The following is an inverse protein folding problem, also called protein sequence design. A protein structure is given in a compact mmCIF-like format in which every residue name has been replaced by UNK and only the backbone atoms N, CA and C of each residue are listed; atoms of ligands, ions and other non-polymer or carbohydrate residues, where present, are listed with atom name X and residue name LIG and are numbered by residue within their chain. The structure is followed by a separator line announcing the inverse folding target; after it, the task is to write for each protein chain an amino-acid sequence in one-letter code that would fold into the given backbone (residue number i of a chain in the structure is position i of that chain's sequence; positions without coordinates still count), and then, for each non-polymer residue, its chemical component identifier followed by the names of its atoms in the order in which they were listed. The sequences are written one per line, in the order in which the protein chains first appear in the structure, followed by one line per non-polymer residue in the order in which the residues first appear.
data_IF_991461942903
#
_entry.id   IF_991461942903
#
_cell.length_a   1.000
_cell.length_b   1.000
_cell.length_c   1.000
_cell.angle_alpha   90.00
_cell.angle_beta   90.00
_cell.angle_gamma   90.00
#
_symmetry.space_group_name_H-M   'P 1'
#
loop_
_entity.id
_entity.type
_entity.pdbx_description
1 polymer ?
#
# COMPACT_ATOMS: atom_id res chain seq x y z
N UNK A 1 39.57 19.40 58.55
CA UNK A 1 39.81 18.58 58.90
C UNK A 1 39.66 17.13 58.15
N UNK A 2 39.70 16.24 57.11
CA UNK A 2 41.06 16.65 56.44
C UNK A 2 41.08 16.73 54.89
N UNK A 3 41.45 17.22 53.56
CA UNK A 3 41.60 17.33 52.54
C UNK A 3 42.66 16.40 51.57
N UNK A 4 42.38 15.82 50.83
CA UNK A 4 43.46 15.06 49.62
C UNK A 4 42.72 15.12 49.10
N UNK A 5 43.77 14.99 47.75
CA UNK A 5 43.88 15.48 46.43
C UNK A 5 43.71 14.78 45.19
N UNK A 6 43.01 15.79 44.54
CA UNK A 6 42.96 15.36 43.18
C UNK A 6 43.59 14.41 41.88
N UNK A 7 43.01 13.69 41.09
CA UNK A 7 43.77 13.13 39.64
C UNK A 7 42.35 12.98 38.66
N UNK A 8 43.08 14.34 37.65
CA UNK A 8 42.62 14.00 36.56
C UNK A 8 43.57 13.02 35.60
N UNK A 9 43.21 12.29 34.27
CA UNK A 9 43.92 12.27 32.94
C UNK A 9 43.52 13.15 32.09
N UNK A 10 44.46 13.88 31.65
CA UNK A 10 44.37 14.28 30.50
C UNK A 10 45.26 13.62 29.64
N UNK A 11 44.32 13.40 27.97
CA UNK A 11 45.19 12.89 26.48
C UNK A 11 43.79 12.49 26.07
N UNK A 12 44.29 13.78 24.75
CA UNK A 12 44.63 14.79 23.95
C UNK A 12 44.21 13.97 22.79
N UNK A 13 43.44 15.01 21.96
CA UNK A 13 43.21 14.56 20.11
C UNK A 13 44.39 14.06 19.51
N UNK A 14 43.85 12.75 18.52
CA UNK A 14 44.36 12.98 17.18
C UNK A 14 43.20 12.33 16.24
N UNK A 15 43.58 13.73 15.31
CA UNK A 15 42.89 13.41 14.07
C UNK A 15 43.40 12.73 13.15
N UNK A 16 43.15 11.92 12.53
CA UNK A 16 43.93 11.28 11.40
C UNK A 16 43.20 10.93 10.25
N UNK A 17 42.96 11.74 8.66
CA UNK A 17 42.21 11.58 7.91
C UNK A 17 43.21 10.50 7.09
N UNK A 18 42.36 9.18 6.71
CA UNK A 18 43.61 8.86 5.39
C UNK A 18 42.54 8.58 4.68
N UNK A 19 42.40 9.14 3.33
CA UNK A 19 41.29 8.86 1.96
C UNK A 19 42.31 7.43 1.87
N UNK A 20 41.97 6.65 1.28
CA UNK A 20 42.22 5.33 0.62
C UNK A 20 41.48 5.30 -0.62
N UNK A 21 41.73 5.82 -1.49
CA UNK A 21 41.26 5.28 -3.18
C UNK A 21 41.69 3.84 -3.84
N UNK A 22 41.25 2.99 -3.28
CA UNK A 22 41.12 1.80 -4.16
C UNK A 22 40.12 1.66 -5.30
N UNK A 23 41.23 2.07 -6.53
CA UNK A 23 40.93 1.57 -7.92
C UNK A 23 41.38 0.53 -8.06
N UNK A 24 40.62 -0.72 -7.97
CA UNK A 24 41.25 -1.66 -9.20
C UNK A 24 39.44 -2.35 -9.20
N UNK A 25 39.20 -2.47 -9.59
CA UNK A 25 38.25 -3.89 -10.53
C UNK A 25 39.22 -4.87 -11.68
N UNK A 26 39.06 -5.72 -12.42
CA UNK A 26 36.84 -6.16 -12.04
C UNK A 26 36.76 -7.58 -12.20
N UNK A 27 35.86 -8.18 -10.74
CA UNK A 27 35.30 -9.09 -11.28
C UNK A 27 34.08 -9.39 -11.69
N UNK A 28 33.83 -10.06 -12.62
CA UNK A 28 32.45 -9.76 -13.32
C UNK A 28 31.19 -10.23 -12.56
N UNK A 29 30.14 -9.16 -12.24
CA UNK A 29 29.08 -9.68 -11.76
C UNK A 29 28.08 -9.65 -12.94
N UNK A 30 28.33 -10.17 -14.35
CA UNK A 30 27.61 -10.95 -15.26
C UNK A 30 26.64 -11.67 -13.94
N UNK A 31 25.71 -11.30 -13.82
CA UNK A 31 24.99 -12.55 -12.45
C UNK A 31 24.08 -11.64 -11.70
N UNK A 32 23.94 -10.72 -11.35
CA UNK A 32 22.78 -9.65 -10.89
C UNK A 32 21.65 -9.44 -11.55
N UNK A 33 21.22 -10.44 -12.16
CA UNK A 33 20.04 -10.42 -12.94
C UNK A 33 18.86 -9.61 -12.09
N UNK A 34 18.40 -9.23 -12.74
CA UNK A 34 17.58 -8.33 -11.68
C UNK A 34 16.64 -9.00 -10.55
N UNK A 35 16.64 -8.85 -9.36
CA UNK A 35 16.03 -9.57 -8.50
C UNK A 35 14.47 -9.87 -9.30
N UNK A 36 14.63 -11.49 -9.82
CA UNK A 36 13.69 -11.94 -10.08
C UNK A 36 12.53 -11.81 -8.98
N UNK A 37 11.89 -11.01 -8.75
CA UNK A 37 10.37 -10.42 -8.06
C UNK A 37 9.98 -11.90 -7.56
N UNK A 38 9.47 -11.92 -6.09
CA UNK A 38 8.53 -13.35 -5.92
C UNK A 38 7.62 -12.38 -6.20
N UNK A 39 7.10 -11.84 -7.42
CA UNK A 39 5.89 -12.10 -8.07
C UNK A 39 4.97 -12.85 -8.83
N UNK A 40 5.39 -13.74 -8.56
CA UNK A 40 4.35 -15.76 -8.56
C UNK A 40 4.06 -15.26 -7.83
N UNK A 41 4.22 -15.08 -6.50
CA UNK A 41 3.30 -15.65 -5.31
C UNK A 41 2.48 -14.00 -4.85
N UNK A 42 1.15 -14.25 -4.63
CA UNK A 42 0.64 -13.00 -4.05
C UNK A 42 0.65 -12.69 -2.94
N UNK A 43 0.35 -11.73 -2.35
CA UNK A 43 0.46 -10.90 -0.77
C UNK A 43 -1.19 -10.76 -0.46
N UNK A 44 -1.13 -10.70 0.60
CA UNK A 44 -2.48 -10.54 1.47
C UNK A 44 -2.03 -9.41 3.17
N UNK A 45 -2.66 -8.38 2.95
CA UNK A 45 -2.19 -7.56 4.63
C UNK A 45 -3.63 -7.07 5.03
N UNK A 46 -4.03 -7.42 6.21
CA UNK A 46 -5.26 -7.26 7.08
C UNK A 46 -4.43 -5.89 8.35
N UNK A 47 -4.89 -5.16 8.76
CA UNK A 47 -4.89 -4.37 10.02
C UNK A 47 -5.98 -3.70 10.28
N UNK A 48 -5.95 -3.96 11.52
CA UNK A 48 -7.36 -3.07 12.67
C UNK A 48 -7.35 -1.97 12.77
N UNK A 49 -6.06 -1.52 13.35
CA UNK A 49 -5.56 -0.44 13.78
C UNK A 49 -4.43 -0.04 12.81
N UNK A 50 -4.07 0.88 12.13
CA UNK A 50 -2.68 1.83 12.45
C UNK A 50 -3.06 3.22 11.82
N UNK A 51 -2.28 3.68 13.38
CA UNK A 51 -2.27 5.18 13.61
C UNK A 51 -0.59 6.08 13.22
N UNK A 52 -1.09 7.19 12.70
CA UNK A 52 0.54 7.65 12.55
C UNK A 52 0.24 9.27 13.00
N UNK A 53 0.08 9.35 14.51
CA UNK A 53 -0.48 10.68 15.07
C UNK A 53 0.70 11.40 15.35
N UNK A 54 1.26 12.26 15.31
CA UNK A 54 1.62 13.30 15.93
C UNK A 54 1.48 14.31 17.31
N UNK A 55 1.86 13.88 18.23
CA UNK A 55 2.00 14.74 19.76
C UNK A 55 2.96 15.71 19.88
N UNK A 56 2.62 17.15 20.38
CA UNK A 56 3.27 17.80 20.44
C UNK A 56 2.81 18.54 21.97
N UNK A 57 3.79 18.55 22.94
CA UNK A 57 3.79 18.24 23.92
C UNK A 57 3.92 19.81 24.69
N UNK A 58 3.44 20.79 25.47
CA UNK A 58 4.10 21.73 25.98
C UNK A 58 4.94 22.98 25.37
N UNK A 59 4.43 23.85 24.74
CA UNK A 59 4.78 24.78 23.33
C UNK A 59 5.47 24.01 22.29
N UNK A 60 5.30 22.96 21.87
CA UNK A 60 5.61 22.33 20.74
C UNK A 60 7.30 22.42 21.24
N UNK A 61 7.78 21.54 22.38
CA UNK A 61 9.04 21.42 22.80
C UNK A 61 9.34 20.70 22.21
N UNK A 62 8.71 19.41 22.70
CA UNK A 62 9.14 17.70 22.46
C UNK A 62 7.53 17.73 21.27
N UNK A 63 8.00 16.49 20.61
CA UNK A 63 7.06 16.29 19.16
C UNK A 63 7.66 14.27 19.52
N UNK A 64 6.67 13.64 19.90
CA UNK A 64 6.61 12.52 20.01
C UNK A 64 5.65 11.70 18.72
N UNK A 65 6.40 10.76 17.44
CA UNK A 65 5.15 10.43 16.96
C UNK A 65 4.89 8.58 17.85
N UNK A 66 3.40 8.93 17.41
CA UNK A 66 2.54 8.14 17.90
C UNK A 66 2.38 6.86 16.24
N UNK A 67 3.41 5.92 16.21
CA UNK A 67 3.20 4.83 15.53
C UNK A 67 2.48 3.82 16.01
N UNK A 68 1.21 3.43 15.75
CA UNK A 68 0.83 2.12 16.33
C UNK A 68 0.00 1.21 15.23
N UNK A 69 0.49 -0.07 15.40
CA UNK A 69 -0.24 -1.06 14.31
C UNK A 69 -0.67 -2.10 15.25
N UNK A 70 -1.94 -2.34 15.59
CA UNK A 70 -2.32 -3.51 16.00
C UNK A 70 -3.01 -4.51 14.81
N UNK A 71 -2.75 -6.01 15.10
CA UNK A 71 -3.05 -6.64 14.72
C UNK A 71 -2.56 -6.80 13.36
N UNK A 72 -1.75 -6.16 12.86
CA UNK A 72 -1.07 -6.13 11.73
C UNK A 72 -0.75 -7.67 11.60
N UNK A 73 -1.27 -8.00 10.09
CA UNK A 73 -0.64 -8.95 9.82
C UNK A 73 -0.56 -9.15 8.03
N UNK A 74 0.66 -10.01 7.84
CA UNK A 74 1.07 -9.89 6.53
C UNK A 74 1.80 -10.93 5.87
N UNK A 75 1.05 -11.50 4.79
CA UNK A 75 1.08 -12.85 4.22
C UNK A 75 2.52 -12.75 3.08
N UNK A 76 3.22 -13.29 2.87
CA UNK A 76 3.03 -14.89 2.54
C UNK A 76 2.28 -16.22 3.17
N UNK A 77 3.10 -15.83 4.41
CA UNK A 77 2.42 -16.73 5.41
C UNK A 77 1.24 -16.38 6.12
N UNK A 78 0.43 -17.73 5.75
CA UNK A 78 -1.29 -17.05 6.05
C UNK A 78 -1.03 -16.81 7.97
N UNK A 79 -1.98 -15.49 8.30
CA UNK A 79 -1.60 -15.14 9.59
C UNK A 79 -2.74 -14.91 10.27
N UNK A 80 -2.91 -15.23 11.28
CA UNK A 80 -4.36 -14.28 11.95
C UNK A 80 -4.02 -13.65 13.26
N UNK A 81 -4.38 -12.51 13.51
CA UNK A 81 -4.76 -12.23 15.26
C UNK A 81 -5.40 -11.30 15.96
N UNK A 82 -5.51 -12.12 16.44
CA UNK A 82 -7.02 -11.25 17.72
C UNK A 82 -6.37 -10.69 18.87
N UNK A 83 -5.82 -9.54 18.94
CA UNK A 83 -5.89 -8.35 20.31
C UNK A 83 -6.96 -7.54 20.11
N UNK A 84 -7.91 -7.09 21.48
CA UNK A 84 -8.69 -6.56 22.30
C UNK A 84 -8.33 -5.04 22.56
N UNK A 85 -7.15 -5.38 22.89
CA UNK A 85 -6.09 -3.53 23.32
C UNK A 85 -5.19 -2.90 22.63
N UNK A 86 -4.79 -1.82 22.47
CA UNK A 86 -3.69 -1.34 22.10
C UNK A 86 -3.22 -0.71 23.30
N UNK A 87 -1.93 -0.91 23.32
CA UNK A 87 -1.27 -0.01 24.49
C UNK A 87 -0.30 0.68 24.49
N UNK A 88 0.24 2.15 24.56
CA UNK A 88 1.02 2.72 24.73
C UNK A 88 1.93 2.88 25.75
N UNK A 89 3.05 2.20 26.39
CA UNK A 89 3.87 3.12 27.58
C UNK A 89 4.24 4.50 27.19
N UNK A 90 4.70 4.71 28.14
CA UNK A 90 5.54 6.13 28.50
C UNK A 90 5.23 7.19 27.64
N UNK A 91 3.63 7.26 26.84
CA UNK A 91 3.12 8.49 26.52
C UNK A 91 1.91 8.97 27.33
N UNK A 92 2.08 10.21 27.86
CA UNK A 92 1.58 10.60 29.45
C UNK A 92 2.13 10.77 30.58
N UNK A 93 3.43 10.82 30.81
CA UNK A 93 4.00 10.75 32.39
C UNK A 93 4.59 9.73 32.23
N UNK A 94 5.17 9.31 31.69
CA UNK A 94 5.29 7.67 32.00
C UNK A 94 4.22 6.29 32.07
N UNK A 95 2.76 7.03 32.19
CA UNK A 95 1.49 5.82 32.28
C UNK A 95 1.40 5.39 30.89
N UNK A 96 0.65 4.01 31.14
CA UNK A 96 0.52 3.59 30.25
C UNK A 96 -1.03 3.85 29.36
N UNK A 97 -1.24 4.06 28.18
CA UNK A 97 -2.35 5.04 27.33
C UNK A 97 -2.47 3.41 26.48
N UNK A 98 -4.39 3.24 26.75
CA UNK A 98 -4.90 2.56 25.72
C UNK A 98 -5.32 3.17 24.90
N UNK A 99 -4.90 2.79 23.46
CA UNK A 99 -5.14 3.74 22.63
C UNK A 99 -6.55 3.22 21.63
N UNK A 100 -6.62 2.45 21.68
CA UNK A 100 -7.53 1.10 20.89
C UNK A 100 -8.14 0.16 22.14
N UNK A 101 -9.24 0.38 22.75
CA UNK A 101 -10.20 -1.03 23.38
C UNK A 101 -10.96 -1.82 22.31
N UNK A 102 -11.47 -2.80 22.30
CA UNK A 102 -12.74 -3.68 21.40
C UNK A 102 -12.78 -4.55 22.13
N UNK A 103 -14.30 -5.17 21.69
CA UNK A 103 -14.55 -6.64 22.37
C UNK A 103 -14.13 -7.74 21.12
N UNK A 104 -14.35 -6.96 20.09
CA UNK A 104 -13.55 -7.94 18.93
C UNK A 104 -12.53 -7.40 17.84
N UNK A 105 -11.59 -7.99 17.68
CA UNK A 105 -10.27 -7.36 16.77
C UNK A 105 -9.81 -8.22 16.21
N UNK A 106 -10.17 -8.89 14.77
CA UNK A 106 -9.52 -9.97 14.07
C UNK A 106 -9.13 -9.27 12.90
N UNK A 107 -7.94 -9.86 12.66
CA UNK A 107 -7.24 -9.64 11.27
C UNK A 107 -6.85 -11.12 10.86
N UNK A 108 -7.18 -11.16 9.30
CA UNK A 108 -6.86 -12.79 8.71
C UNK A 108 -6.14 -12.10 7.54
N UNK A 109 -4.63 -12.48 6.80
CA UNK A 109 -4.59 -12.52 5.84
C UNK A 109 -3.65 -13.79 5.58
N UNK A 110 -4.49 -14.28 4.08
CA UNK A 110 -4.83 -15.84 3.13
C UNK A 110 -3.85 -15.68 1.80
N UNK A 111 -3.17 -16.37 1.76
CA UNK A 111 -2.17 -16.36 0.41
C UNK A 111 -2.06 -17.78 -0.11
N UNK A 112 -2.70 -18.33 -1.28
CA UNK A 112 -2.70 -19.03 -1.78
C UNK A 112 -1.64 -19.01 -3.31
N UNK A 113 -1.95 -20.09 -4.33
CA UNK A 113 -1.24 -20.35 -5.26
C UNK A 113 -2.28 -19.35 -5.92
N UNK A 114 -3.51 -19.50 -6.32
CA UNK A 114 -4.38 -18.90 -7.08
C UNK A 114 -5.07 -17.72 -6.32
N UNK A 115 -5.06 -17.46 -5.38
CA UNK A 115 -6.08 -16.65 -4.52
C UNK A 115 -5.16 -16.18 -3.41
N UNK A 116 -5.37 -14.28 -2.97
CA UNK A 116 -4.72 -13.66 -2.20
C UNK A 116 -5.90 -13.65 -1.15
N UNK A 117 -6.04 -13.18 -0.28
CA UNK A 117 -7.21 -13.10 0.38
C UNK A 117 -7.24 -11.90 2.33
N UNK A 118 -7.48 -11.13 2.25
CA UNK A 118 -7.14 -10.45 3.67
C UNK A 118 -8.56 -9.75 3.79
N UNK A 119 -9.00 -10.11 5.43
CA UNK A 119 -10.15 -9.79 6.16
C UNK A 119 -9.85 -9.25 7.67
N UNK A 120 -10.91 -8.28 7.89
CA UNK A 120 -10.72 -7.62 9.00
C UNK A 120 -12.44 -7.71 9.96
N UNK A 121 -12.52 -7.80 10.65
CA UNK A 121 -13.74 -7.51 11.85
C UNK A 121 -13.26 -6.80 13.06
N UNK A 122 -14.08 -5.70 13.57
CA UNK A 122 -13.84 -4.86 14.16
C UNK A 122 -15.12 -4.83 14.97
N UNK A 123 -15.79 -5.52 16.63
CA UNK A 123 -16.63 -5.08 16.96
C UNK A 123 -16.90 -4.38 18.43
N UNK A 124 -17.56 -3.47 19.09
CA UNK A 124 -17.45 -2.28 20.26
C UNK A 124 -15.96 -1.67 20.02
N UNK A 125 -15.36 -1.00 18.71
CA UNK A 125 -14.53 -0.20 19.52
C UNK A 125 -14.54 0.93 19.60
N UNK A 126 -13.51 1.33 20.50
CA UNK A 126 -13.13 2.82 21.17
C UNK A 126 -11.87 2.98 21.10
N UNK A 127 -11.60 4.46 20.36
CA UNK A 127 -10.06 5.09 20.11
C UNK A 127 -9.74 6.17 20.99
N UNK A 128 -9.01 5.86 21.55
CA UNK A 128 -8.60 7.23 22.51
C UNK A 128 -7.12 7.95 22.02
N UNK A 129 -7.29 8.73 22.19
CA UNK A 129 -5.62 9.71 21.60
C UNK A 129 -5.41 10.70 22.68
N UNK A 130 -4.26 11.26 23.33
CA UNK A 130 -3.56 12.10 24.19
C UNK A 130 -4.15 13.17 24.55
N UNK A 131 -4.63 13.65 25.51
CA UNK A 131 -5.13 15.08 25.97
C UNK A 131 -6.82 15.34 25.74
N UNK A 132 -7.08 13.87 25.51
CA UNK A 132 -8.81 13.81 25.75
C UNK A 132 -9.13 12.40 26.18
N UNK A 133 -9.22 12.24 27.58
CA UNK A 133 -9.50 11.22 28.55
C UNK A 133 -11.07 11.18 28.49
N UNK A 134 -11.66 12.08 28.67
CA UNK A 134 -13.30 11.79 28.38
C UNK A 134 -14.06 11.62 27.84
N UNK A 135 -13.13 11.84 26.56
CA UNK A 135 -13.91 11.56 24.33
C UNK A 135 -13.06 10.97 24.29
N UNK A 136 -13.93 9.78 23.63
CA UNK A 136 -13.23 8.61 22.92
C UNK A 136 -13.57 9.39 21.13
N UNK A 137 -11.76 9.42 20.58
CA UNK A 137 -11.97 10.06 19.34
C UNK A 137 -13.23 9.56 18.68
N UNK A 138 -13.42 8.17 18.20
CA UNK A 138 -14.51 7.87 17.29
C UNK A 138 -14.16 6.67 18.30
N UNK A 139 -16.18 6.39 18.40
CA UNK A 139 -16.48 4.94 19.03
C UNK A 139 -17.31 4.02 17.61
N UNK A 140 -17.20 2.75 17.41
CA UNK A 140 -17.54 2.07 16.39
C UNK A 140 -18.64 0.99 16.67
N UNK A 141 -19.76 0.76 16.17
CA UNK A 141 -20.27 -0.69 16.63
C UNK A 141 -19.66 -1.87 16.15
N UNK A 142 -19.90 -2.07 14.66
CA UNK A 142 -19.00 -3.64 13.82
C UNK A 142 -18.72 -2.48 12.63
N UNK A 143 -17.37 -3.11 12.44
CA UNK A 143 -17.13 -2.93 11.02
C UNK A 143 -16.65 -4.13 10.67
N UNK A 144 -16.78 -4.32 9.42
CA UNK A 144 -15.69 -5.09 8.46
C UNK A 144 -15.19 -5.08 6.83
N UNK A 145 -13.97 -5.42 6.67
CA UNK A 145 -13.38 -4.90 5.42
C UNK A 145 -12.93 -6.14 4.96
N UNK A 146 -13.15 -6.44 3.59
CA UNK A 146 -13.16 -7.22 2.92
C UNK A 146 -11.80 -6.93 1.41
N UNK A 147 -10.90 -8.13 1.50
CA UNK A 147 -10.35 -7.47 -0.04
C UNK A 147 -10.06 -8.99 -0.69
N UNK A 148 -10.01 -9.35 -1.98
CA UNK A 148 -10.01 -10.67 -2.48
C UNK A 148 -9.60 -10.55 -3.72
N UNK A 149 -8.56 -11.11 -4.20
CA UNK A 149 -7.39 -10.97 -5.21
C UNK A 149 -7.10 -12.65 -6.02
N UNK A 150 -8.17 -12.85 -6.74
CA UNK A 150 -7.72 -14.21 -7.61
C UNK A 150 -7.29 -13.95 -8.67
N UNK A 151 -6.37 -15.34 -9.31
CA UNK A 151 -5.47 -14.84 -10.75
C UNK A 151 -5.67 -15.02 -11.27
N UNK A 152 -5.67 -13.75 -12.35
CA UNK A 152 -6.59 -13.71 -13.68
C UNK A 152 -7.68 -13.27 -13.56
N UNK A 153 -8.67 -12.74 -12.21
CA UNK A 153 -9.83 -11.71 -12.47
C UNK A 153 -9.50 -10.22 -11.88
N UNK A 154 -10.81 -9.97 -12.02
CA UNK A 154 -10.77 -8.44 -11.36
C UNK A 154 -10.87 -8.46 -9.75
N UNK A 155 -9.70 -7.69 -9.27
CA UNK A 155 -9.83 -7.48 -7.89
C UNK A 155 -11.00 -6.45 -6.96
N UNK A 156 -11.24 -7.74 -5.84
CA UNK A 156 -12.74 -6.95 -5.24
C UNK A 156 -12.22 -6.63 -3.90
N UNK A 157 -12.36 -5.38 -3.69
CA UNK A 157 -12.32 -4.66 -2.13
C UNK A 157 -13.74 -4.27 -1.52
N UNK A 158 -14.09 -4.75 -0.35
CA UNK A 158 -15.74 -4.12 -0.12
C UNK A 158 -15.17 -3.84 1.57
N UNK A 159 -16.00 -2.92 1.98
CA UNK A 159 -15.89 -2.19 3.91
C UNK A 159 -17.52 -2.51 3.72
N UNK A 160 -18.17 -2.52 4.83
CA UNK A 160 -19.64 -2.59 5.60
C UNK A 160 -19.21 -1.94 6.71
N UNK A 161 -19.46 -0.95 7.53
CA UNK A 161 -19.95 -0.38 8.68
C UNK A 161 -21.33 -0.31 8.72
N UNK A 162 -21.66 -1.53 10.26
CA UNK A 162 -22.57 -1.25 11.00
C UNK A 162 -23.17 -0.86 12.05
N UNK A 163 -24.21 0.04 11.87
CA UNK A 163 -24.64 0.47 13.39
C UNK A 163 -24.17 1.93 13.42
N UNK A 164 -24.04 2.27 14.41
CA UNK A 164 -23.85 3.78 14.69
C UNK A 164 -22.01 4.53 14.92
N UNK A 165 -21.89 5.26 14.35
CA UNK A 165 -20.05 5.55 14.15
C UNK A 165 -20.59 7.02 15.53
N UNK A 166 -19.85 6.92 16.62
CA UNK A 166 -19.59 8.53 16.90
C UNK A 166 -18.26 8.81 17.30
N UNK A 167 -18.27 10.38 17.03
CA UNK A 167 -16.82 10.88 17.01
C UNK A 167 -16.68 11.92 17.30
N UNK A 168 -15.94 12.23 18.37
CA UNK A 168 -15.83 13.11 19.77
C UNK A 168 -16.65 13.47 20.33
N UNK A 169 -18.07 11.79 20.43
CA UNK A 169 -19.25 12.34 21.46
C UNK A 169 -20.25 12.44 20.93
N UNK A 170 -20.31 12.69 19.56
CA UNK A 170 -21.08 12.98 18.60
C UNK A 170 -21.66 12.45 17.75
N UNK A 171 -22.99 11.40 17.66
CA UNK A 171 -23.30 10.30 16.58
C UNK A 171 -23.28 11.06 15.19
N UNK A 172 -22.78 10.62 14.35
CA UNK A 172 -22.49 10.42 12.77
C UNK A 172 -23.26 9.71 12.07
N UNK A 173 -23.69 9.98 11.02
CA UNK A 173 -24.67 8.94 10.09
C UNK A 173 -23.74 8.60 9.44
N UNK A 174 -23.55 7.73 8.70
CA UNK A 174 -22.67 6.99 7.76
C UNK A 174 -22.89 7.40 6.49
N UNK A 175 -23.19 8.57 5.89
CA UNK A 175 -23.32 8.84 4.26
C UNK A 175 -22.61 8.23 3.50
N UNK A 176 -23.21 7.59 2.70
CA UNK A 176 -22.71 6.70 1.68
C UNK A 176 -21.46 6.77 0.75
N UNK A 177 -21.04 8.22 0.31
CA UNK A 177 -19.92 8.30 -0.48
C UNK A 177 -19.07 9.91 -0.29
N UNK A 178 -19.29 10.86 1.48
CA UNK A 178 -18.13 12.12 1.04
C UNK A 178 -17.36 12.01 2.78
N UNK A 179 -16.68 12.80 2.49
CA UNK A 179 -16.05 13.32 3.76
C UNK A 179 -16.68 13.73 4.61
N UNK A 180 -16.74 13.27 5.92
CA UNK A 180 -17.80 13.66 6.93
C UNK A 180 -16.84 14.73 8.06
N UNK A 181 -16.77 16.06 8.29
CA UNK A 181 -16.45 17.01 8.63
C UNK A 181 -16.94 17.01 10.61
N UNK A 182 -16.16 17.11 11.60
CA UNK A 182 -16.91 16.88 13.00
C UNK A 182 -16.14 18.00 13.94
N UNK A 183 -16.84 19.13 13.94
CA UNK A 183 -16.04 20.15 14.73
C UNK A 183 -16.87 20.51 15.95
N UNK A 184 -15.74 20.30 17.08
CA UNK A 184 -15.95 20.66 18.50
C UNK A 184 -15.50 21.94 18.64
N UNK A 185 -16.34 22.54 19.54
CA UNK A 185 -15.24 23.69 19.96
C UNK A 185 -14.95 23.68 21.40
N UNK A 186 -13.56 24.33 21.27
CA UNK A 186 -12.75 23.89 22.22
C UNK A 186 -11.99 22.38 22.29
N UNK A 187 -12.19 21.68 21.95
CA UNK A 187 -11.26 20.28 21.50
C UNK A 187 -10.65 20.22 20.14
N UNK A 188 -11.37 20.50 18.86
CA UNK A 188 -10.49 20.37 17.70
C UNK A 188 -11.99 19.91 16.47
N UNK A 189 -11.11 19.42 14.99
CA UNK A 189 -11.69 18.57 14.27
C UNK A 189 -11.18 17.40 13.45
N UNK A 190 -12.02 16.78 13.00
CA UNK A 190 -12.01 15.31 12.80
C UNK A 190 -12.50 15.33 11.87
N UNK A 191 -11.92 15.02 10.53
CA UNK A 191 -12.53 14.87 9.18
C UNK A 191 -12.08 13.09 9.07
N UNK A 192 -13.47 12.66 8.41
CA UNK A 192 -14.06 10.90 8.35
C UNK A 192 -14.15 10.64 6.59
N UNK A 193 -13.21 9.78 6.42
CA UNK A 193 -13.62 8.77 4.89
C UNK A 193 -14.14 7.84 5.06
N UNK A 194 -15.25 7.84 5.02
CA UNK A 194 -16.02 6.18 4.75
C UNK A 194 -15.88 5.59 4.01
N UNK A 195 -15.27 3.89 3.98
CA UNK A 195 -15.52 2.88 3.16
C UNK A 195 -14.31 3.28 1.92
N UNK A 196 -13.26 3.45 1.82
CA UNK A 196 -12.48 4.12 1.12
C UNK A 196 -11.94 2.20 0.30
N UNK A 197 -12.29 2.42 -1.02
CA UNK A 197 -12.25 1.04 -1.90
C UNK A 197 -11.41 1.38 -2.77
N UNK A 198 -10.47 0.77 -3.05
CA UNK A 198 -9.82 1.17 -4.24
C UNK A 198 -9.52 -0.42 -5.22
N UNK A 199 -9.06 0.08 -5.99
CA UNK A 199 -9.00 -1.60 -7.56
C UNK A 199 -8.53 -1.14 -8.32
N UNK A 200 -7.21 -2.02 -8.55
CA UNK A 200 -6.66 -1.77 -10.02
C UNK A 200 -7.07 -3.31 -10.41
N UNK A 201 -5.84 -3.54 -11.61
CA UNK A 201 -5.90 -4.80 -12.51
C UNK A 201 -5.05 -6.05 -11.71
N UNK A 202 -4.29 -5.94 -10.58
CA UNK A 202 -3.88 -6.66 -10.06
C UNK A 202 -4.46 -6.45 -8.21
N UNK A 203 -4.18 -5.39 -7.57
CA UNK A 203 -4.33 -5.18 -6.59
C UNK A 203 -5.81 -4.68 -5.86
N UNK A 204 -6.28 -4.76 -4.57
CA UNK A 204 -7.42 -4.25 -4.06
C UNK A 204 -7.20 -3.88 -2.76
N UNK A 205 -7.62 -3.22 -2.30
CA UNK A 205 -7.40 -2.24 -1.38
C UNK A 205 -8.68 -1.43 -0.57
N UNK A 206 -9.12 -1.67 0.90
CA UNK A 206 -10.29 -0.97 1.56
C UNK A 206 -9.96 -0.82 2.97
N UNK A 207 -10.42 -0.05 3.16
CA UNK A 207 -10.41 0.81 4.76
C UNK A 207 -12.06 1.38 4.71
N UNK A 208 -12.16 0.80 6.33
CA UNK A 208 -13.42 1.07 6.69
C UNK A 208 -13.98 2.81 7.15
N UNK A 209 -12.70 3.00 7.60
CA UNK A 209 -12.19 4.34 8.01
C UNK A 209 -11.41 5.13 8.03
N UNK A 210 -11.05 5.98 7.88
CA UNK A 210 -9.45 6.89 7.48
C UNK A 210 -10.44 8.43 8.24
N UNK A 211 -9.49 8.73 8.84
CA UNK A 211 -9.57 9.87 9.92
C UNK A 211 -8.09 10.39 9.88
N UNK A 212 -8.66 12.08 9.60
CA UNK A 212 -7.39 12.81 9.55
C UNK A 212 -8.13 13.70 10.58
N UNK A 213 -7.04 14.06 11.65
CA UNK A 213 -7.09 14.08 13.18
C UNK A 213 -6.64 15.93 13.31
N UNK A 214 -7.18 16.84 13.56
CA UNK A 214 -6.29 17.80 14.33
C UNK A 214 -7.02 18.47 15.55
N UNK A 215 -6.32 18.43 16.56
CA UNK A 215 -6.62 18.68 18.28
C UNK A 215 -6.24 18.77 19.03
N UNK A 216 -6.63 20.57 19.21
CA UNK A 216 -4.71 21.12 20.08
C UNK A 216 -6.51 21.89 21.30
N UNK A 217 -6.58 20.71 22.71
CA UNK A 217 -7.81 21.64 23.57
C UNK A 217 -7.29 22.64 23.88
N UNK A 218 -8.55 23.65 24.46
CA UNK A 218 -8.40 24.71 24.59
C UNK A 218 -7.60 25.65 24.17
N UNK A 219 -6.95 25.70 22.91
CA UNK A 219 -5.72 26.20 22.86
C UNK A 219 -4.75 26.72 23.11
N UNK A 220 -4.21 25.55 24.36
CA UNK A 220 -3.59 26.16 25.41
C UNK A 220 -2.13 25.24 24.86
N UNK A 221 -2.00 24.23 24.01
CA UNK A 221 -0.46 23.90 23.38
C UNK A 221 0.28 22.76 24.42
N UNK A 222 -1.08 22.61 24.87
CA UNK A 222 -0.37 21.47 26.20
C UNK A 222 -0.70 19.92 25.76
N UNK A 223 -1.49 19.46 24.50
CA UNK A 223 -0.96 18.31 24.07
C UNK A 223 -1.81 18.67 22.49
N UNK A 224 -0.88 18.69 21.45
CA UNK A 224 -1.51 18.93 19.99
C UNK A 224 -1.56 17.59 19.55
N UNK A 225 -2.25 16.93 19.07
CA UNK A 225 -2.27 15.78 18.04
C UNK A 225 -2.35 16.24 16.37
N UNK A 226 -2.09 15.38 15.79
CA UNK A 226 -2.47 15.89 14.28
C UNK A 226 -1.92 14.61 13.87
N UNK A 227 -2.59 14.42 12.86
CA UNK A 227 -2.14 12.99 11.79
C UNK A 227 -3.48 12.47 11.52
N UNK A 228 -3.10 11.11 11.15
CA UNK A 228 -4.15 10.10 10.76
C UNK A 228 -4.06 9.00 10.94
N UNK A 229 -5.23 8.45 10.87
CA UNK A 229 -5.61 6.72 11.77
C UNK A 229 -6.62 5.84 10.60
N UNK A 230 -6.28 4.93 10.43
CA UNK A 230 -6.97 4.18 9.50
C UNK A 230 -7.65 3.08 10.84
N UNK A 231 -8.78 2.63 10.37
CA UNK A 231 -9.34 1.44 11.04
C UNK A 231 -9.61 0.13 9.66
N UNK A 232 -9.96 -1.05 10.48
CA UNK A 232 -9.69 -2.29 9.23
C UNK A 232 -9.19 -2.03 8.06
N UNK A 233 -7.88 -1.77 8.01
CA UNK A 233 -7.47 -1.79 6.79
C UNK A 233 -7.27 -3.05 6.43
N UNK A 234 -7.16 -3.29 4.93
CA UNK A 234 -7.24 -4.85 4.46
C UNK A 234 -6.60 -4.37 2.94
N UNK A 235 -5.55 -5.33 2.08
CA UNK A 235 -5.12 -5.05 0.98
C UNK A 235 -4.63 -6.21 0.20
N UNK A 236 -4.81 -6.76 -0.41
CA UNK A 236 -4.51 -7.83 -1.16
C UNK A 236 -4.03 -7.42 -2.73
N UNK A 237 -3.08 -8.32 -3.63
CA UNK A 237 -2.02 -8.26 -4.83
C UNK A 237 -1.90 -9.97 -5.64
N UNK A 238 -3.04 -9.95 -6.30
CA UNK A 238 -3.31 -11.02 -6.81
C UNK A 238 -1.67 -11.80 -7.55
N UNK A 239 -2.04 -13.26 -7.00
CA UNK A 239 -0.29 -13.85 -8.05
C UNK A 239 -0.72 -13.64 -9.28
N UNK A 240 0.70 -14.25 -9.84
CA UNK A 240 1.12 -14.29 -11.16
C UNK A 240 -0.54 -14.84 -12.07
N UNK A 241 -0.94 -14.86 -12.69
CA UNK A 241 -2.02 -15.61 -13.42
C UNK A 241 -1.18 -16.68 -14.26
N UNK A 242 -1.42 -18.43 -14.01
CA UNK A 242 -0.75 -19.49 -14.39
C UNK A 242 -0.74 -18.94 -16.23
N UNK A 243 0.36 -19.07 -16.77
CA UNK A 243 0.23 -18.56 -18.10
C UNK A 243 0.07 -20.30 -18.78
N UNK A 244 -0.77 -19.93 -19.10
CA UNK A 244 -1.48 -20.97 -19.83
C UNK A 244 -0.99 -20.93 -21.54
N UNK A 245 -0.18 -21.96 -21.36
CA UNK A 245 1.01 -22.32 -22.41
C UNK A 245 -0.26 -22.28 -23.48
N UNK A 246 -0.56 -21.97 -24.72
CA UNK A 246 -1.18 -21.62 -26.02
C UNK A 246 -0.21 -23.36 -26.56
N UNK A 247 -1.22 -24.32 -25.79
CA UNK A 247 0.03 -25.59 -26.43
C UNK A 247 -0.57 -25.29 -27.91
N UNK A 248 0.47 -25.72 -28.34
CA UNK A 248 0.73 -25.98 -29.99
C UNK A 248 -0.55 -26.21 -30.68
N UNK A 249 -0.36 -25.46 -32.11
CA UNK A 249 -1.05 -26.01 -33.55
C UNK A 249 -1.21 -27.35 -33.33
N UNK A 250 -2.73 -27.73 -33.63
CA UNK A 250 -3.17 -28.63 -33.72
C UNK A 250 -2.47 -29.80 -35.34
N UNK A 251 -1.71 -30.70 -34.97
CA UNK A 251 -1.33 -31.59 -36.51
C UNK A 251 -2.90 -31.70 -37.22
N UNK A 252 -3.16 -30.74 -38.38
CA UNK A 252 -4.49 -31.69 -39.50
C UNK A 252 -3.81 -32.62 -39.84
N UNK A 253 -4.59 -34.07 -39.18
CA UNK A 253 -5.08 -35.07 -39.38
C UNK A 253 -6.14 -35.23 -40.18
N UNK A 254 -6.25 -35.37 -41.38
CA UNK A 254 -5.92 -36.03 -42.33
C UNK A 254 -6.88 -36.33 -43.63
N UNK A 255 -5.74 -36.52 -44.92
CA UNK A 255 -6.53 -36.85 -46.30
C UNK A 255 -7.42 -38.36 -46.15
N UNK A 256 -8.55 -37.41 -47.61
CA UNK A 256 -9.63 -38.40 -47.66
C UNK A 256 -9.61 -38.61 -49.42
N UNK A 257 -8.93 -39.83 -49.83
CA UNK A 257 -8.91 -39.50 -51.51
C UNK A 257 -10.40 -39.72 -51.96
N UNK A 258 -10.54 -39.14 -53.34
CA UNK A 258 -11.90 -39.17 -54.55
C UNK A 258 -12.63 -40.33 -55.01
N UNK A 259 -13.80 -40.12 -55.00
CA UNK A 259 -14.99 -40.86 -56.12
C UNK A 259 -16.10 -40.03 -56.40
N UNK A 260 -16.43 -39.52 -57.68
CA UNK A 260 -16.93 -38.95 -58.52
C UNK A 260 -18.12 -39.60 -59.01
N UNK A 261 -19.29 -39.40 -59.74
CA UNK A 261 -19.74 -37.91 -60.34
C UNK A 261 -21.26 -37.54 -60.60
N UNK A 262 -21.38 -36.36 -61.02
CA UNK A 262 -22.17 -35.30 -61.59
C UNK A 262 -23.45 -35.27 -61.44
N UNK A 263 -23.87 -34.17 -61.04
CA UNK A 263 -24.88 -33.07 -62.37
C UNK A 263 -24.62 -31.67 -62.02
N UNK A 264 -24.66 -30.86 -63.07
CA UNK A 264 -24.23 -29.51 -63.92
C UNK A 264 -25.42 -28.62 -63.21
N UNK A 265 -24.81 -27.23 -62.62
CA UNK A 265 -25.91 -26.09 -63.34
C UNK A 265 -25.56 -24.78 -62.48
N UNK A 266 -24.45 -23.70 -62.46
CA UNK A 266 -23.89 -22.32 -62.13
C UNK A 266 -24.68 -21.38 -63.45
N UNK A 267 -24.82 -19.94 -63.26
CA UNK A 267 -24.55 -19.37 -62.18
C UNK A 267 -25.48 -18.00 -61.70
N UNK A 268 -25.08 -17.34 -60.84
CA UNK A 268 -24.93 -15.97 -60.40
C UNK A 268 -25.27 -15.17 -59.51
N UNK A 269 -24.32 -14.63 -58.96
CA UNK A 269 -23.77 -13.25 -58.03
C UNK A 269 -24.35 -12.97 -56.83
N UNK A 270 -23.68 -12.84 -56.28
CA UNK A 270 -23.42 -12.39 -54.14
C UNK A 270 -23.64 -11.02 -54.22
N UNK A 271 -23.38 -10.25 -53.41
CA UNK A 271 -23.78 -10.73 -52.11
C UNK A 271 -24.87 -9.72 -50.92
N UNK A 272 -25.12 -10.27 -49.90
CA UNK A 272 -25.48 -9.62 -48.39
C UNK A 272 -26.01 -8.15 -47.84
N UNK A 273 -27.08 -8.59 -47.66
CA UNK A 273 -27.10 -7.16 -46.34
C UNK A 273 -27.30 -8.06 -44.64
N UNK A 274 -26.55 -7.21 -43.58
CA UNK A 274 -27.19 -6.28 -43.39
C UNK A 274 -26.05 -5.68 -42.17
N UNK A 275 -26.06 -4.65 -42.01
CA UNK A 275 -25.48 -3.60 -40.92
C UNK A 275 -24.94 -4.38 -39.22
N UNK A 276 -23.98 -3.40 -39.04
CA UNK A 276 -23.90 -2.43 -37.91
C UNK A 276 -22.47 -1.85 -37.55
N UNK A 277 -22.44 -0.69 -37.45
CA UNK A 277 -21.55 -0.07 -37.14
C UNK A 277 -21.08 0.11 -35.52
N UNK A 278 -20.08 0.87 -34.95
CA UNK A 278 -19.75 1.33 -34.02
C UNK A 278 -18.23 1.58 -33.76
N UNK A 279 -18.04 2.82 -33.78
CA UNK A 279 -16.86 3.82 -33.41
C UNK A 279 -15.55 3.05 -32.74
N UNK A 280 -14.36 2.85 -34.55
CA UNK A 280 -13.38 3.97 -34.15
C UNK A 280 -13.06 4.50 -32.70
N UNK A 281 -11.62 3.64 -32.14
CA UNK A 281 -10.91 3.75 -30.95
C UNK A 281 -9.46 3.45 -31.71
N UNK A 282 -8.53 4.94 -31.73
CA UNK A 282 -7.44 4.74 -33.01
C UNK A 282 -6.34 3.77 -32.59
N UNK A 283 -5.58 2.95 -33.82
CA UNK A 283 -4.50 2.55 -33.61
C UNK A 283 -3.79 2.31 -34.97
N UNK A 284 -3.45 3.72 -35.11
CA UNK A 284 -2.60 3.32 -36.27
C UNK A 284 -1.43 2.92 -36.29
N UNK A 285 -1.19 2.04 -37.34
CA UNK A 285 -0.29 0.97 -37.43
C UNK A 285 0.93 2.00 -38.12
N UNK A 286 1.86 3.54 -37.27
CA UNK A 286 2.69 3.73 -37.88
C UNK A 286 3.61 4.53 -36.94
N UNK A 287 3.61 3.59 -35.71
CA UNK A 287 4.38 3.41 -34.55
C UNK A 287 5.68 2.55 -34.15
N UNK A 288 6.40 2.41 -35.30
CA UNK A 288 7.78 1.40 -35.17
C UNK A 288 8.61 2.83 -35.51
N UNK A 289 8.44 3.95 -35.42
CA UNK A 289 9.40 4.92 -35.36
C UNK A 289 9.95 5.77 -34.26
N UNK A 290 8.92 5.66 -33.14
CA UNK A 290 9.61 6.23 -31.84
C UNK A 290 10.08 5.59 -30.79
N UNK A 291 10.15 4.00 -31.41
CA UNK A 291 11.01 3.20 -30.50
C UNK A 291 12.91 3.57 -30.53
N UNK A 292 13.13 3.97 -31.73
CA UNK A 292 14.32 4.07 -32.12
C UNK A 292 15.54 5.32 -32.00
N UNK A 293 15.12 6.19 -31.23
CA UNK A 293 15.58 7.49 -31.09
C UNK A 293 16.70 7.42 -30.09
N UNK A 294 16.46 6.28 -28.47
CA UNK A 294 17.16 6.50 -27.48
C UNK A 294 18.80 5.88 -28.10
N UNK A 295 19.04 5.08 -28.97
CA UNK A 295 20.23 4.87 -28.58
C UNK A 295 21.04 5.40 -29.71
N UNK A 296 20.87 6.42 -30.39
CA UNK A 296 21.48 7.63 -30.79
C UNK A 296 22.07 8.17 -30.09
N UNK A 297 21.34 9.21 -28.86
CA UNK A 297 21.76 9.72 -27.51
C UNK A 297 22.67 9.33 -26.92
N UNK A 298 22.74 8.16 -26.55
CA UNK A 298 23.06 7.13 -25.43
C UNK A 298 24.84 6.66 -26.54
N UNK A 299 24.85 6.95 -27.33
CA UNK A 299 26.15 6.24 -28.56
C UNK A 299 27.06 7.98 -28.39
N UNK A 300 26.18 8.99 -28.83
CA UNK A 300 27.05 10.27 -28.78
C UNK A 300 27.01 10.77 -26.98
N UNK A 301 26.42 10.24 -26.24
CA UNK A 301 27.39 10.99 -24.96
C UNK A 301 28.13 9.92 -24.52
N UNK A 302 28.16 8.90 -24.79
CA UNK A 302 29.40 8.23 -24.57
C UNK A 302 30.43 8.29 -25.13
N UNK A 303 30.62 8.67 -26.32
CA UNK A 303 31.48 9.26 -27.45
C UNK A 303 32.34 10.54 -26.69
N UNK A 304 31.81 11.40 -26.16
CA UNK A 304 32.02 12.91 -25.70
C UNK A 304 32.54 12.61 -24.09
N UNK A 305 32.25 11.78 -23.32
CA UNK A 305 32.69 11.33 -22.30
C UNK A 305 34.17 10.86 -22.21
N UNK A 306 34.30 9.98 -23.35
CA UNK A 306 35.77 9.20 -23.68
C UNK A 306 36.59 9.89 -24.38
N UNK A 307 36.27 10.88 -24.75
CA UNK A 307 37.30 11.73 -25.95
C UNK A 307 37.59 12.76 -24.71
N UNK A 308 37.11 13.62 -23.70
CA UNK A 308 37.15 14.05 -22.76
C UNK A 308 38.33 13.47 -21.64
N UNK A 309 38.21 12.05 -21.29
CA UNK A 309 39.08 11.38 -20.54
C UNK A 309 40.65 11.21 -20.91
N UNK A 310 40.54 11.24 -22.53
CA UNK A 310 41.79 11.33 -23.26
C UNK A 310 42.64 12.70 -23.14
N UNK A 311 42.05 13.89 -23.30
CA UNK A 311 42.80 15.19 -22.98
C UNK A 311 43.08 15.86 -21.51
N UNK A 312 42.50 14.54 -20.88
CA UNK A 312 43.33 14.69 -19.05
C UNK A 312 44.00 14.01 -18.69
N UNK A 313 45.02 13.25 -19.91
CA UNK A 313 45.84 12.23 -19.35
C UNK A 313 47.47 13.17 -20.12
N UNK A 314 48.26 14.24 -19.23
CA UNK A 314 49.18 15.07 -20.08
C UNK A 314 50.40 13.54 -20.42
#
# INVERSE_FOLDING_TARGET
MNTHYFRMPARRFTATAAATVLAAGPVVLAGAGSAHATGAQGRASAVVLRTGLDVSLLNKTLNVPLAVSLNEVQAPRSAERTALTARLDGVAGGRPFSVLRADAATAKATVSPTKAEASTNLAHARVHVPGLPLLSLVEISQVTSTATCEAGRKPVASTNVLGAVTVLGKKVTVTAGGPTEVKVPGVGEVRIDFSKAQTSSRTAAASALVLKVSINPLKLNVAEVEGTLTLAGVSCEAPAAPVRESGGAAPVSEVTPQGAPAKEAAPAKAPAKTEAGLAETGGSSSTPYIVGSGVVLLAAGAGAVALGRRRTRP
#
